data_IF_585431301202
#
_entry.id   IF_585431301202
#
_cell.length_a   1.000
_cell.length_b   1.000
_cell.length_c   1.000
_cell.angle_alpha   90.00
_cell.angle_beta   90.00
_cell.angle_gamma   90.00
#
_symmetry.space_group_name_H-M   'P 1'
#
loop_
_entity.id
_entity.type
_entity.pdbx_description
1 polymer ?
#
# COMPACT_ATOMS: atom_id res chain seq x y z
N UNK A 1 -46.14 -34.33 -26.11
CA UNK A 1 -44.38 -34.89 -26.27
C UNK A 1 -44.16 -32.94 -27.03
N UNK A 2 -43.84 -32.58 -25.22
CA UNK A 2 -42.43 -31.39 -25.37
C UNK A 2 -42.10 -30.51 -26.37
N UNK A 3 -42.87 -29.23 -26.09
CA UNK A 3 -42.06 -28.04 -26.09
C UNK A 3 -40.93 -27.94 -25.42
N UNK A 4 -39.86 -27.50 -26.46
CA UNK A 4 -38.62 -27.08 -25.44
C UNK A 4 -38.26 -26.17 -25.66
N UNK A 5 -38.79 -25.11 -24.58
CA UNK A 5 -38.36 -23.77 -24.60
C UNK A 5 -36.51 -23.87 -24.14
N UNK A 6 -36.10 -23.16 -25.27
CA UNK A 6 -34.84 -23.13 -25.11
C UNK A 6 -34.14 -21.69 -24.36
N UNK A 7 -34.27 -21.94 -23.06
CA UNK A 7 -33.84 -20.48 -22.01
C UNK A 7 -32.36 -20.13 -22.63
N UNK A 8 -32.02 -18.78 -22.97
CA UNK A 8 -30.52 -18.10 -23.56
C UNK A 8 -30.23 -17.79 -22.12
N UNK A 9 -29.79 -18.80 -21.69
CA UNK A 9 -28.79 -17.90 -20.27
C UNK A 9 -27.59 -16.58 -21.37
N UNK A 10 -28.30 -15.30 -21.28
CA UNK A 10 -27.35 -14.60 -21.29
C UNK A 10 -26.31 -14.55 -20.14
N UNK A 11 -25.19 -15.41 -20.42
CA UNK A 11 -24.36 -14.76 -19.17
C UNK A 11 -23.51 -13.48 -19.58
N UNK A 12 -23.91 -12.46 -18.46
CA UNK A 12 -23.37 -11.13 -18.87
C UNK A 12 -21.97 -11.17 -18.67
N UNK A 13 -20.60 -11.63 -19.71
CA UNK A 13 -19.68 -11.07 -19.14
C UNK A 13 -19.83 -10.11 -18.76
N UNK A 14 -18.95 -9.70 -17.39
CA UNK A 14 -18.72 -8.38 -16.85
C UNK A 14 -17.73 -7.89 -18.00
N UNK A 15 -17.99 -7.21 -19.10
CA UNK A 15 -17.05 -6.58 -19.97
C UNK A 15 -15.99 -5.57 -19.14
N UNK A 16 -14.77 -5.61 -19.12
CA UNK A 16 -14.18 -4.71 -18.63
C UNK A 16 -14.72 -3.38 -19.11
N UNK A 17 -15.95 -2.94 -19.11
CA UNK A 17 -16.39 -1.13 -19.31
C UNK A 17 -14.83 -0.61 -18.44
N UNK A 18 -13.82 0.02 -19.48
CA UNK A 18 -12.87 0.84 -19.54
C UNK A 18 -13.46 2.46 -18.68
N UNK A 19 -14.14 2.26 -17.78
CA UNK A 19 -14.33 3.54 -16.74
C UNK A 19 -13.01 3.50 -16.38
N UNK A 20 -12.54 4.98 -16.25
CA UNK A 20 -11.35 5.79 -15.16
C UNK A 20 -12.45 5.70 -14.26
N UNK A 21 -11.62 5.40 -13.07
CA UNK A 21 -12.14 5.52 -11.76
C UNK A 21 -12.65 7.13 -11.78
N UNK A 22 -13.29 7.73 -10.63
CA UNK A 22 -13.90 8.81 -11.00
C UNK A 22 -12.88 9.91 -10.32
N UNK A 23 -12.33 11.09 -10.28
CA UNK A 23 -11.57 11.70 -9.63
C UNK A 23 -12.86 11.87 -7.84
N UNK A 24 -11.62 11.70 -6.85
CA UNK A 24 -11.59 12.25 -5.75
C UNK A 24 -11.84 13.85 -5.32
N UNK A 25 -12.48 14.51 -5.03
CA UNK A 25 -12.45 15.49 -4.47
C UNK A 25 -12.29 15.63 -3.01
N UNK A 26 -11.26 16.65 -2.43
CA UNK A 26 -10.89 15.60 -0.95
C UNK A 26 -11.30 16.86 0.10
N UNK A 27 -12.39 18.32 -0.53
CA UNK A 27 -12.32 19.39 0.54
C UNK A 27 -14.23 19.15 0.20
N UNK A 28 -14.74 19.79 1.32
CA UNK A 28 -15.66 20.51 1.48
C UNK A 28 -15.60 21.73 1.62
N UNK A 29 -16.33 22.91 1.31
CA UNK A 29 -16.43 24.46 1.06
C UNK A 29 -15.50 24.86 2.64
N UNK A 30 -14.18 25.74 2.43
CA UNK A 30 -13.77 26.83 3.14
C UNK A 30 -12.36 26.37 3.71
N UNK A 31 -11.56 25.61 3.06
CA UNK A 31 -10.24 25.03 3.22
C UNK A 31 -9.44 25.84 2.41
N UNK A 32 -8.31 26.66 2.91
CA UNK A 32 -7.44 27.33 2.50
C UNK A 32 -6.18 25.98 1.80
N UNK A 33 -6.48 25.29 1.92
CA UNK A 33 -5.11 24.02 1.70
C UNK A 33 -5.11 23.77 0.44
N UNK A 34 -3.69 23.25 -0.17
CA UNK A 34 -3.37 23.47 -1.71
C UNK A 34 -2.42 22.25 -1.88
N UNK A 35 -2.77 21.09 -0.75
CA UNK A 35 -1.53 19.60 -0.68
C UNK A 35 -2.82 18.91 -0.39
N UNK A 36 -2.55 17.32 -0.70
CA UNK A 36 -3.17 16.22 -0.52
C UNK A 36 -2.21 15.42 0.95
N UNK A 37 -2.68 14.98 2.04
CA UNK A 37 -1.84 14.69 3.42
C UNK A 37 -2.28 13.41 3.42
N UNK A 38 -1.36 12.27 3.63
CA UNK A 38 -1.88 10.76 4.16
C UNK A 38 -0.79 9.96 4.88
N UNK A 39 -1.11 9.75 5.39
CA UNK A 39 -0.10 8.43 6.05
C UNK A 39 -0.18 7.10 5.08
N UNK A 40 1.38 6.29 5.49
CA UNK A 40 1.37 4.87 4.65
C UNK A 40 1.86 4.07 6.08
N UNK A 41 1.03 2.98 6.08
CA UNK A 41 1.61 2.07 7.25
C UNK A 41 1.49 0.42 6.77
N UNK A 42 1.85 -0.05 7.09
CA UNK A 42 2.03 -1.50 6.88
C UNK A 42 2.48 -2.47 8.03
N UNK A 43 1.97 -3.64 8.21
CA UNK A 43 2.83 -4.82 8.91
C UNK A 43 2.24 -4.50 10.26
N UNK A 44 0.68 -3.96 10.21
CA UNK A 44 0.46 -3.49 11.49
C UNK A 44 -0.66 -4.25 12.47
N UNK A 45 -1.16 -5.85 11.81
CA UNK A 45 -1.86 -6.76 11.99
C UNK A 45 -1.96 -7.51 13.28
N UNK A 46 -1.28 -6.82 14.46
CA UNK A 46 -1.46 -7.44 15.79
C UNK A 46 -0.68 -8.82 15.99
N UNK A 47 -1.75 -9.40 17.01
CA UNK A 47 -0.98 -10.90 16.96
C UNK A 47 -2.33 -11.76 17.03
N UNK A 48 -2.85 -13.01 16.26
CA UNK A 48 -3.49 -14.20 16.93
C UNK A 48 -4.09 -14.03 17.86
N UNK A 49 -3.50 -14.02 18.91
CA UNK A 49 -4.07 -14.62 20.19
C UNK A 49 -3.98 -13.14 21.09
N UNK A 50 -4.60 -13.21 22.04
CA UNK A 50 -5.17 -12.11 23.27
C UNK A 50 -3.70 -11.71 23.75
N UNK A 51 -3.65 -10.29 23.73
CA UNK A 51 -4.95 -9.22 23.30
C UNK A 51 -4.97 -8.73 21.77
N UNK A 52 -4.51 -9.96 21.08
CA UNK A 52 -4.89 -9.55 19.76
C UNK A 52 -4.06 -8.33 19.29
N UNK A 53 -3.11 -7.72 20.06
CA UNK A 53 -2.65 -6.28 19.42
C UNK A 53 -1.26 -6.73 20.33
N UNK A 54 -0.33 -5.77 19.88
CA UNK A 54 0.87 -5.25 20.62
C UNK A 54 1.37 -4.19 21.29
N UNK A 55 2.78 -3.95 21.77
CA UNK A 55 2.69 -3.00 22.30
C UNK A 55 3.33 -1.57 20.95
N UNK A 56 3.88 -1.95 20.23
CA UNK A 56 4.28 -1.48 18.62
C UNK A 56 3.13 -0.68 18.33
N UNK A 57 2.06 -1.54 17.54
CA UNK A 57 1.11 -1.45 16.99
C UNK A 57 -0.03 -0.17 17.55
N UNK A 58 0.39 -0.06 19.00
CA UNK A 58 -0.76 0.32 20.13
C UNK A 58 -0.02 1.94 19.85
N UNK A 59 1.71 1.69 19.93
CA UNK A 59 2.36 3.22 20.00
C UNK A 59 2.40 3.79 18.92
N UNK A 60 2.37 2.92 17.30
CA UNK A 60 2.54 3.69 15.87
C UNK A 60 1.03 4.41 16.22
N UNK A 61 0.38 4.18 16.36
CA UNK A 61 -1.32 4.40 16.40
C UNK A 61 -1.73 5.71 17.03
N UNK A 62 -1.09 5.96 18.38
CA UNK A 62 -1.26 6.93 19.06
C UNK A 62 -0.42 8.27 18.26
N UNK A 63 1.01 7.62 17.70
CA UNK A 63 1.53 8.75 17.09
C UNK A 63 1.09 9.22 15.61
N UNK A 64 0.51 8.41 15.08
CA UNK A 64 -0.80 8.59 13.84
C UNK A 64 -0.91 9.51 13.71
N UNK A 65 -2.57 9.00 15.29
CA UNK A 65 -3.32 9.95 15.76
C UNK A 65 -2.52 11.54 15.90
N UNK A 66 -1.38 11.57 16.77
CA UNK A 66 -0.84 12.61 16.93
C UNK A 66 -0.55 13.38 15.73
N UNK A 67 0.05 12.86 14.79
CA UNK A 67 0.48 13.30 13.41
C UNK A 67 -0.84 13.68 12.45
N UNK A 68 -1.70 12.84 12.55
CA UNK A 68 -2.84 13.43 11.23
C UNK A 68 -3.78 14.51 12.09
N UNK A 69 -3.76 14.37 13.93
CA UNK A 69 -4.19 16.19 14.03
C UNK A 69 -3.33 17.09 13.74
N UNK A 70 -1.85 16.92 13.72
CA UNK A 70 -0.72 18.23 13.85
C UNK A 70 -0.24 18.76 12.71
N UNK A 71 -0.21 17.45 11.58
CA UNK A 71 0.30 17.70 10.00
C UNK A 71 -1.25 17.48 9.15
N UNK A 72 -2.33 17.11 9.74
CA UNK A 72 -3.29 16.78 8.36
C UNK A 72 -3.42 15.56 7.60
N UNK A 73 -4.28 14.65 7.90
CA UNK A 73 -4.52 13.33 6.72
C UNK A 73 -5.55 13.49 6.34
N UNK A 74 -5.79 13.21 4.53
CA UNK A 74 -7.27 13.25 4.48
C UNK A 74 -7.32 11.95 3.79
N UNK A 75 -6.27 10.95 4.34
CA UNK A 75 -6.52 9.34 4.26
C UNK A 75 -5.29 8.67 4.46
N UNK A 76 -5.54 7.13 4.86
CA UNK A 76 -4.28 6.15 5.25
C UNK A 76 -3.82 4.85 4.23
N UNK A 77 -2.72 5.44 3.56
CA UNK A 77 -2.58 4.07 2.80
C UNK A 77 -2.26 2.66 3.86
N UNK A 78 -2.93 1.70 3.76
CA UNK A 78 -2.62 0.22 4.32
C UNK A 78 -1.90 -0.59 3.09
N UNK A 79 -0.41 -1.06 3.41
CA UNK A 79 0.18 -1.87 2.57
C UNK A 79 0.46 -3.19 2.61
N UNK A 80 -0.58 -3.60 3.02
CA UNK A 80 -0.56 -5.22 3.55
C UNK A 80 -0.33 -5.50 5.51
N UNK A 81 -0.86 -6.73 5.30
CA UNK A 81 -0.42 -7.49 6.84
C UNK A 81 -0.97 -7.15 7.88
N UNK A 82 -2.08 -6.83 7.30
CA UNK A 82 -3.67 -6.52 7.95
C UNK A 82 -3.80 -7.11 9.17
N UNK A 83 -4.05 -8.48 9.17
CA UNK A 83 -3.99 -9.11 10.44
C UNK A 83 -3.11 -10.55 10.51
N UNK A 84 -1.93 -10.60 11.29
CA UNK A 84 -1.09 -11.55 11.27
C UNK A 84 -1.57 -12.77 12.06
N UNK A 85 -0.98 -14.06 11.88
CA UNK A 85 -0.64 -14.38 10.73
C UNK A 85 -1.35 -15.23 9.24
N UNK A 86 -3.20 -15.46 9.86
CA UNK A 86 -3.63 -16.04 8.81
C UNK A 86 -4.78 -15.03 8.49
N UNK A 87 -4.68 -14.21 8.58
CA UNK A 87 -5.49 -13.08 8.30
C UNK A 87 -6.80 -13.27 8.78
N UNK A 88 -8.28 -12.72 8.29
CA UNK A 88 -9.16 -13.26 9.49
C UNK A 88 -10.20 -14.37 8.47
N UNK A 89 -11.12 -14.87 9.45
CA UNK A 89 -11.55 -16.24 8.97
C UNK A 89 -12.65 -15.50 7.90
N UNK A 90 -13.95 -14.59 8.09
CA UNK A 90 -15.23 -13.98 7.67
C UNK A 90 -15.37 -12.98 7.81
N UNK A 91 -15.86 -12.27 7.34
CA UNK A 91 -16.65 -10.97 7.77
C UNK A 91 -16.81 -10.35 9.00
N UNK A 92 -17.23 -12.18 10.08
CA UNK A 92 -17.69 -11.49 11.37
C UNK A 92 -16.73 -11.65 12.34
N UNK A 93 -15.26 -12.00 11.90
CA UNK A 93 -14.39 -12.34 12.43
C UNK A 93 -13.80 -11.18 14.00
N UNK A 94 -13.97 -11.38 14.79
CA UNK A 94 -13.67 -10.57 15.88
C UNK A 94 -12.34 -9.52 15.86
N UNK A 95 -11.34 -10.10 15.02
CA UNK A 95 -9.73 -9.24 14.74
C UNK A 95 -10.11 -8.16 14.46
N UNK A 96 -11.43 -8.00 12.99
CA UNK A 96 -11.57 -6.27 12.80
C UNK A 96 -12.26 -5.71 13.96
N UNK A 97 -12.69 -5.74 14.98
CA UNK A 97 -12.85 -5.25 16.21
C UNK A 97 -11.60 -4.99 16.76
N UNK A 98 -11.04 -6.18 17.37
CA UNK A 98 -10.21 -6.02 18.59
C UNK A 98 -8.58 -5.59 17.96
N UNK A 99 -8.04 -6.01 16.30
CA UNK A 99 -6.91 -5.37 15.91
C UNK A 99 -7.08 -4.18 15.34
N UNK A 100 -8.43 -3.58 15.02
CA UNK A 100 -8.03 -2.20 13.76
C UNK A 100 -9.01 -0.99 14.58
N UNK A 101 -10.76 -1.81 14.82
CA UNK A 101 -11.46 -0.39 15.27
C UNK A 101 -11.30 -0.32 16.82
N UNK A 102 -10.70 -1.09 17.40
CA UNK A 102 -10.45 -0.52 18.81
C UNK A 102 -9.00 -0.42 18.79
N UNK A 103 -8.34 0.00 18.53
CA UNK A 103 -6.83 0.34 18.54
C UNK A 103 -6.93 1.90 17.59
N UNK A 104 -7.39 2.18 16.33
CA UNK A 104 -7.14 3.38 15.28
C UNK A 104 -8.94 4.10 15.89
N UNK A 105 -8.94 4.09 17.16
CA UNK A 105 -10.19 4.82 17.74
C UNK A 105 -10.38 6.67 17.38
N UNK A 106 -9.42 7.03 17.31
CA UNK A 106 -9.25 8.46 17.43
C UNK A 106 -9.30 9.19 16.05
N UNK A 107 -10.17 10.43 16.47
CA UNK A 107 -11.42 11.20 15.16
C UNK A 107 -10.26 11.74 14.19
N UNK A 108 -9.38 11.97 14.41
CA UNK A 108 -7.90 12.09 13.43
C UNK A 108 -7.44 10.88 12.65
N UNK A 109 -7.79 9.69 13.04
CA UNK A 109 -7.47 8.54 12.01
C UNK A 109 -9.31 7.59 11.64
N UNK A 110 -10.28 8.30 11.71
CA UNK A 110 -11.31 8.41 11.55
C UNK A 110 -11.57 9.17 9.96
N UNK A 111 -10.71 8.48 9.20
CA UNK A 111 -10.36 9.00 7.79
C UNK A 111 -10.16 7.39 6.75
N UNK A 112 -10.31 7.56 5.63
CA UNK A 112 -10.63 6.82 4.65
C UNK A 112 -9.30 5.50 4.71
N UNK A 113 -9.22 4.70 5.04
CA UNK A 113 -8.02 3.78 5.03
C UNK A 113 -7.92 3.32 3.46
N UNK A 114 -7.24 2.87 2.74
CA UNK A 114 -6.93 2.45 1.43
C UNK A 114 -6.54 1.43 1.85
N UNK A 115 -6.68 0.33 1.40
CA UNK A 115 -6.29 -1.16 1.88
C UNK A 115 -5.86 -2.26 0.71
N UNK A 116 -4.74 -2.68 0.44
CA UNK A 116 -4.47 -3.77 0.28
C UNK A 116 -4.30 -5.31 1.52
N UNK A 117 -4.05 -6.10 0.20
CA UNK A 117 -3.45 -7.71 1.09
C UNK A 117 -2.10 -7.83 1.19
N UNK A 118 -1.79 -8.25 1.94
CA UNK A 118 -0.28 -8.85 2.04
C UNK A 118 -0.36 -9.88 2.16
N UNK A 119 0.73 -11.49 2.52
CA UNK A 119 0.85 -12.94 2.46
C UNK A 119 0.01 -13.36 3.40
N UNK A 120 0.22 -12.80 5.09
CA UNK A 120 -0.36 -13.30 5.83
C UNK A 120 -1.99 -13.17 5.67
N UNK A 121 -2.51 -12.20 5.45
CA UNK A 121 -3.86 -12.19 4.74
C UNK A 121 -4.36 -13.05 4.03
N UNK A 122 -3.47 -13.70 2.83
CA UNK A 122 -3.88 -14.32 1.80
C UNK A 122 -3.66 -15.80 2.31
N UNK A 123 -3.20 -15.73 3.61
CA UNK A 123 -3.27 -16.99 4.13
C UNK A 123 -4.26 -17.50 5.32
N UNK A 124 -5.71 -16.60 5.30
CA UNK A 124 -7.06 -15.98 5.57
C UNK A 124 -7.80 -16.32 4.20
N UNK A 125 -8.91 -15.02 4.69
CA UNK A 125 -9.81 -15.03 4.24
C UNK A 125 -9.76 -13.44 3.38
N UNK A 126 -9.06 -12.52 2.00
CA UNK A 126 -9.23 -11.68 1.56
C UNK A 126 -9.99 -10.80 1.30
N UNK A 127 -11.09 -11.80 0.87
CA UNK A 127 -12.80 -11.58 0.30
C UNK A 127 -13.49 -11.33 1.51
N UNK A 128 -13.13 -11.57 2.91
CA UNK A 128 -13.95 -11.19 4.08
C UNK A 128 -13.59 -9.45 4.23
N UNK A 129 -12.18 -9.33 4.50
CA UNK A 129 -11.21 -7.94 4.19
C UNK A 129 -12.11 -6.97 3.24
N UNK A 130 -12.28 -7.16 1.78
CA UNK A 130 -12.87 -6.52 0.96
C UNK A 130 -14.64 -6.48 1.43
N UNK A 131 -15.31 -7.38 1.67
CA UNK A 131 -16.55 -7.36 2.28
C UNK A 131 -16.83 -6.35 3.43
N UNK A 132 -15.77 -6.26 4.02
CA UNK A 132 -15.75 -5.44 5.63
C UNK A 132 -15.62 -3.99 5.44
N UNK A 133 -14.62 -3.75 4.70
CA UNK A 133 -13.97 -2.36 4.50
C UNK A 133 -14.74 -1.74 2.86
N UNK A 134 -15.50 -2.56 1.87
CA UNK A 134 -16.57 -2.02 1.07
C UNK A 134 -15.47 -0.74 -0.21
N UNK A 135 -15.98 0.10 0.15
CA UNK A 135 -14.98 1.03 -0.72
C UNK A 135 -13.68 1.60 -0.60
N UNK A 136 -13.73 1.22 0.54
CA UNK A 136 -11.89 1.48 1.51
C UNK A 136 -10.95 0.05 1.06
N UNK A 137 -11.40 -1.19 0.67
CA UNK A 137 -10.78 -2.29 -0.32
C UNK A 137 -11.77 -2.88 -1.36
N UNK A 138 -12.02 -1.99 -2.20
CA UNK A 138 -12.90 -2.00 -3.25
C UNK A 138 -12.89 -3.32 -3.99
N UNK A 139 -11.17 -4.04 -3.77
CA UNK A 139 -11.03 -4.81 -4.70
C UNK A 139 -9.69 -5.50 -4.76
N UNK A 140 -9.20 -6.66 -4.86
CA UNK A 140 -7.71 -7.34 -4.55
C UNK A 140 -6.60 -5.91 -5.12
N UNK A 141 -6.95 -5.19 -6.38
CA UNK A 141 -6.32 -4.02 -6.87
C UNK A 141 -7.01 -3.39 -7.75
N UNK A 142 -6.63 -1.93 -7.64
CA UNK A 142 -7.95 -0.86 -7.92
C UNK A 142 -7.01 0.48 -8.42
N UNK A 143 -7.99 1.60 -8.88
CA UNK A 143 -7.41 2.53 -9.03
C UNK A 143 -7.63 3.98 -8.41
N UNK A 144 -7.15 4.77 -7.47
CA UNK A 144 -7.55 5.70 -7.49
C UNK A 144 -7.11 7.30 -7.95
N UNK A 145 -7.92 8.42 -7.97
CA UNK A 145 -7.61 9.58 -9.09
C UNK A 145 -7.73 10.93 -7.89
N UNK A 146 -6.92 11.43 -8.15
CA UNK A 146 -6.89 13.08 -6.97
C UNK A 146 -7.12 13.87 -7.46
N UNK A 147 -7.77 15.06 -7.75
CA UNK A 147 -7.23 16.23 -7.77
C UNK A 147 -6.66 16.92 -6.47
N UNK A 148 -5.63 17.55 -6.86
CA UNK A 148 -5.17 18.22 -5.57
C UNK A 148 -5.22 19.88 -5.63
N UNK A 149 -5.79 20.17 -3.94
CA UNK A 149 -7.13 21.23 -4.02
C UNK A 149 -6.62 22.69 -4.40
N UNK A 150 -7.38 23.19 -4.88
CA UNK A 150 -6.27 24.63 -5.87
C UNK A 150 -5.56 24.61 -6.53
N UNK A 151 -5.23 23.77 -7.65
CA UNK A 151 -4.33 23.76 -8.05
C UNK A 151 -4.66 22.86 -9.28
N UNK A 152 -4.34 22.92 -10.56
CA UNK A 152 -4.31 21.83 -11.80
C UNK A 152 -3.67 20.74 -11.90
N UNK A 153 -3.21 20.15 -10.66
CA UNK A 153 -2.66 19.32 -10.54
C UNK A 153 -3.08 17.88 -9.95
N UNK A 154 -2.61 16.92 -10.60
CA UNK A 154 -3.16 15.62 -10.01
C UNK A 154 -2.42 14.66 -9.62
N UNK A 155 -3.26 13.63 -8.70
CA UNK A 155 -2.31 12.50 -8.04
C UNK A 155 -3.26 11.25 -8.45
N UNK A 156 -2.63 10.02 -9.33
CA UNK A 156 -3.04 8.60 -9.04
C UNK A 156 -2.22 8.10 -8.06
N UNK A 157 -2.85 6.99 -7.85
CA UNK A 157 -2.43 5.80 -6.55
C UNK A 157 -3.21 4.66 -7.53
N UNK A 158 -1.98 3.74 -7.56
CA UNK A 158 -2.36 2.57 -7.97
C UNK A 158 -2.33 1.00 -7.25
N UNK A 159 -3.24 0.76 -6.74
CA UNK A 159 -3.10 -0.45 -5.32
C UNK A 159 -2.90 -1.58 -5.97
N UNK A 160 -2.10 -2.64 -5.66
CA UNK A 160 -1.54 -3.87 -6.38
C UNK A 160 -1.75 -4.81 -5.46
N UNK A 161 -2.14 -6.01 -4.99
CA UNK A 161 -2.18 -7.10 -4.78
C UNK A 161 -0.80 -8.29 -5.49
N UNK A 162 -0.03 -8.09 -4.09
CA UNK A 162 1.86 -8.98 -5.09
C UNK A 162 1.72 -10.06 -4.48
N UNK A 163 0.42 -10.70 -3.85
CA UNK A 163 0.70 -11.78 -3.39
C UNK A 163 -0.47 -12.56 -4.95
N UNK A 164 -0.93 -12.04 -5.37
CA UNK A 164 -1.64 -12.75 -6.76
C UNK A 164 -0.66 -12.55 -7.39
N UNK A 165 0.01 -11.54 -7.81
CA UNK A 165 1.30 -11.07 -9.01
C UNK A 165 2.07 -12.01 -8.90
N UNK A 166 2.85 -12.61 -7.39
CA UNK A 166 4.26 -13.02 -7.36
C UNK A 166 4.10 -14.43 -6.14
N UNK A 167 2.81 -14.51 -5.99
CA UNK A 167 2.79 -16.19 -4.73
C UNK A 167 2.51 -15.46 -3.46
N UNK A 168 2.26 -16.43 -2.63
CA UNK A 168 1.95 -16.06 -1.63
C UNK A 168 4.16 -16.56 -0.76
N UNK A 169 4.83 -15.77 -0.33
CA UNK A 169 5.98 -16.00 0.58
C UNK A 169 5.86 -17.18 1.66
N UNK A 170 4.70 -16.63 2.07
CA UNK A 170 4.53 -17.88 2.98
C UNK A 170 4.56 -19.64 2.79
N UNK A 171 4.43 -19.55 1.63
CA UNK A 171 4.53 -21.10 0.66
C UNK A 171 6.13 -21.45 0.61
N UNK A 172 6.90 -20.83 0.79
CA UNK A 172 8.12 -21.71 0.66
C UNK A 172 9.04 -20.86 1.91
N UNK A 173 10.23 -21.92 2.51
CA UNK A 173 11.01 -21.75 3.73
C UNK A 173 11.84 -20.66 3.70
N UNK A 174 12.33 -19.96 2.43
CA UNK A 174 12.99 -18.94 2.39
C UNK A 174 12.24 -17.40 2.82
N UNK A 175 10.70 -17.61 2.46
CA UNK A 175 9.81 -16.67 2.57
C UNK A 175 10.17 -15.68 1.22
N UNK A 176 10.42 -16.54 0.00
CA UNK A 176 10.67 -15.52 -1.00
C UNK A 176 9.21 -16.03 -1.97
N UNK A 177 8.18 -14.95 -2.58
CA UNK A 177 6.73 -15.36 -3.69
C UNK A 177 7.95 -15.49 -4.49
N UNK A 178 7.64 -16.93 -5.02
CA UNK A 178 8.93 -17.73 -6.52
C UNK A 178 7.33 -17.50 -7.71
N UNK A 179 6.18 -17.82 -7.29
CA UNK A 179 5.36 -18.10 -8.91
C UNK A 179 3.60 -18.46 -7.58
N UNK A 180 3.11 -17.22 -8.69
CA UNK A 180 1.15 -17.15 -8.52
C UNK A 180 0.61 -18.14 -8.12
N UNK A 181 -0.16 -18.81 -7.47
CA UNK A 181 -1.13 -19.73 -7.70
C UNK A 181 -1.97 -19.76 -9.04
N UNK A 182 -1.88 -18.82 -9.74
CA UNK A 182 -3.14 -18.50 -10.76
C UNK A 182 -2.16 -18.18 -11.45
N UNK A 183 -2.05 -18.03 -12.96
CA UNK A 183 -1.03 -16.92 -13.43
C UNK A 183 -2.10 -16.39 -14.39
N UNK A 184 -3.18 -17.31 -14.93
CA UNK A 184 -3.96 -16.50 -15.59
C UNK A 184 -4.22 -14.74 -14.31
N UNK A 185 -4.55 -15.15 -13.10
CA UNK A 185 -4.86 -13.94 -12.66
C UNK A 185 -4.18 -13.17 -12.09
N UNK A 186 -2.80 -13.74 -12.31
CA UNK A 186 -1.60 -12.53 -12.07
C UNK A 186 -1.24 -12.02 -13.35
N UNK A 187 -1.45 -12.56 -14.72
CA UNK A 187 -1.51 -12.00 -15.71
C UNK A 187 -2.81 -11.04 -15.98
N UNK A 188 -3.57 -11.26 -15.55
CA UNK A 188 -5.19 -10.19 -15.76
C UNK A 188 -4.55 -8.76 -14.82
N UNK A 189 -3.53 -9.25 -13.25
CA UNK A 189 -3.68 -7.56 -12.94
C UNK A 189 -2.70 -7.43 -13.42
N UNK A 190 -1.45 -8.02 -14.00
CA UNK A 190 -0.29 -7.47 -14.76
C UNK A 190 -0.72 -6.77 -16.57
N UNK A 191 -1.67 -6.75 -16.80
CA UNK A 191 -1.61 -6.45 -18.19
C UNK A 191 -2.68 -4.88 -17.66
N UNK A 192 -4.01 -5.16 -16.59
CA UNK A 192 -4.76 -4.64 -16.08
C UNK A 192 -3.56 -2.82 -15.37
N UNK A 193 -2.53 -3.18 -14.98
CA UNK A 193 -1.57 -2.39 -14.68
C UNK A 193 -0.92 -1.91 -15.39
N UNK A 194 -0.28 -2.60 -16.63
CA UNK A 194 0.22 -1.86 -17.78
C UNK A 194 -1.31 -0.93 -18.56
N UNK A 195 -2.00 -1.19 -18.49
CA UNK A 195 -2.77 -0.35 -19.37
C UNK A 195 -3.16 1.25 -18.16
N UNK A 196 -3.23 1.03 -16.94
CA UNK A 196 -3.52 1.98 -15.95
C UNK A 196 -2.23 2.99 -16.08
N UNK A 197 -0.84 1.91 -16.35
CA UNK A 197 -0.22 2.79 -16.08
C UNK A 197 0.12 4.06 -17.33
N UNK A 198 -0.17 2.96 -18.73
CA UNK A 198 0.21 3.67 -19.77
C UNK A 198 -0.95 4.71 -20.12
N UNK A 199 -2.14 4.78 -19.18
CA UNK A 199 -3.09 5.68 -19.96
C UNK A 199 -3.15 6.70 -18.74
N UNK A 200 -2.29 6.89 -17.42
CA UNK A 200 -2.22 7.83 -16.63
C UNK A 200 -1.45 9.19 -17.21
N UNK A 201 -2.18 10.51 -16.78
CA UNK A 201 -1.65 11.64 -17.38
C UNK A 201 -1.27 12.39 -15.72
N UNK A 202 -1.29 11.85 -14.76
CA UNK A 202 -1.05 12.11 -13.26
C UNK A 202 0.41 13.34 -13.07
N UNK A 203 0.19 14.17 -12.27
CA UNK A 203 1.27 14.83 -12.11
C UNK A 203 2.34 13.88 -11.33
N UNK A 204 1.90 13.39 -10.23
CA UNK A 204 1.96 12.41 -9.43
C UNK A 204 1.39 11.04 -10.09
N UNK A 205 2.54 10.39 -10.10
CA UNK A 205 1.81 8.48 -9.99
C UNK A 205 2.52 7.63 -9.15
N UNK A 206 2.30 6.95 -7.84
CA UNK A 206 2.44 6.42 -7.15
C UNK A 206 1.86 4.60 -7.61
N UNK A 207 2.43 3.78 -7.01
CA UNK A 207 2.34 2.31 -7.30
C UNK A 207 2.11 1.85 -5.63
N UNK A 208 0.87 0.75 -4.87
CA UNK A 208 1.31 0.86 -3.78
C UNK A 208 1.54 -1.14 -3.81
N UNK A 209 1.77 -1.98 -3.18
CA UNK A 209 1.41 -2.89 -2.94
C UNK A 209 2.62 -3.49 -1.83
N UNK A 210 2.14 -4.95 -1.58
CA UNK A 210 2.65 -5.57 -0.03
C UNK A 210 4.05 -5.61 -0.22
N UNK A 211 4.91 -6.57 -0.95
CA UNK A 211 6.10 -7.08 -1.30
C UNK A 211 7.02 -5.67 -1.85
N UNK A 212 8.96 -5.46 -1.38
CA UNK A 212 9.01 -4.56 -2.09
C UNK A 212 10.08 -4.70 -2.69
N UNK A 213 9.97 -3.89 -3.74
CA UNK A 213 10.75 -3.94 -5.12
C UNK A 213 12.26 -3.71 -4.83
N UNK A 214 12.21 -3.59 -4.04
CA UNK A 214 13.91 -2.93 -3.35
C UNK A 214 13.55 -2.87 -1.64
N UNK A 215 14.70 -3.84 -1.03
CA UNK A 215 14.82 -3.74 0.17
C UNK A 215 16.48 -4.45 0.42
N UNK A 216 16.91 -3.94 1.62
CA UNK A 216 17.71 -4.37 2.46
C UNK A 216 17.66 -5.56 3.33
N UNK A 217 16.62 -5.79 3.23
CA UNK A 217 16.54 -6.19 4.99
C UNK A 217 16.31 -7.87 4.98
N UNK A 218 14.69 -8.35 5.61
CA UNK A 218 14.88 -9.68 6.13
C UNK A 218 14.61 -10.52 4.71
N UNK A 219 13.30 -9.92 3.98
CA UNK A 219 13.02 -10.44 3.08
C UNK A 219 13.47 -10.14 1.72
N UNK A 220 14.13 -8.46 1.66
CA UNK A 220 15.25 -8.12 0.42
C UNK A 220 14.29 -7.77 -0.70
N UNK A 221 15.03 -8.07 -1.99
CA UNK A 221 14.14 -7.53 -3.18
C UNK A 221 13.22 -8.57 -4.16
N UNK A 222 12.19 -8.36 -3.99
CA UNK A 222 11.47 -9.22 -4.68
C UNK A 222 11.42 -9.80 -6.23
N UNK A 223 12.39 -10.52 -6.85
CA UNK A 223 12.25 -10.93 -7.93
C UNK A 223 11.46 -10.07 -8.71
N UNK A 224 10.27 -11.36 -8.52
CA UNK A 224 9.03 -11.36 -9.44
C UNK A 224 8.71 -10.00 -9.93
N UNK A 225 8.66 -8.76 -8.70
CA UNK A 225 8.48 -7.57 -8.93
C UNK A 225 10.06 -6.50 -9.66
N UNK A 226 10.79 -7.21 -9.43
CA UNK A 226 12.49 -6.90 -10.43
C UNK A 226 11.99 -6.92 -11.51
N UNK A 227 11.57 -8.47 -11.97
CA UNK A 227 11.06 -8.38 -13.51
C UNK A 227 9.99 -7.79 -14.13
N UNK A 228 8.99 -7.93 -13.46
CA UNK A 228 7.08 -7.22 -13.73
C UNK A 228 6.94 -6.02 -13.80
N UNK A 229 7.15 -5.56 -12.16
CA UNK A 229 6.88 -4.42 -11.89
C UNK A 229 7.99 -3.25 -12.57
N UNK A 230 8.83 -2.94 -11.82
CA UNK A 230 10.63 -2.31 -11.76
C UNK A 230 10.37 -1.50 -13.31
N UNK A 231 10.19 -2.24 -14.27
CA UNK A 231 10.67 -2.08 -15.62
C UNK A 231 9.31 -1.19 -15.88
N UNK A 232 7.95 -1.63 -16.07
CA UNK A 232 7.34 -0.26 -15.93
C UNK A 232 7.18 1.09 -15.01
N UNK A 233 7.66 0.86 -14.07
CA UNK A 233 7.73 2.05 -12.80
C UNK A 233 8.56 3.21 -14.12
N UNK A 234 9.46 2.41 -14.40
CA UNK A 234 10.75 3.45 -15.13
C UNK A 234 10.02 3.61 -16.67
N UNK A 235 9.24 3.08 -17.69
CA UNK A 235 8.64 3.31 -18.35
C UNK A 235 8.41 3.91 -18.47
N UNK A 236 6.90 4.41 -17.49
CA UNK A 236 6.17 5.34 -17.46
C UNK A 236 6.11 6.59 -16.29
N UNK A 237 7.44 6.45 -15.82
CA UNK A 237 8.05 7.42 -15.46
C UNK A 237 7.13 7.30 -13.69
N UNK A 238 7.41 6.57 -13.19
CA UNK A 238 6.26 6.79 -11.68
C UNK A 238 7.23 7.36 -10.90
N UNK A 239 6.26 8.27 -9.61
CA UNK A 239 6.90 8.79 -8.78
C UNK A 239 7.60 8.00 -7.78
N UNK A 240 6.95 7.32 -6.68
CA UNK A 240 7.19 6.12 -6.31
C UNK A 240 6.66 4.76 -6.36
N UNK A 241 7.31 3.80 -5.52
CA UNK A 241 6.56 2.84 -4.96
C UNK A 241 6.40 2.56 -3.57
N UNK A 242 5.40 2.44 -3.28
CA UNK A 242 4.84 2.02 -1.60
C UNK A 242 4.84 0.89 -1.12
N UNK A 243 5.52 0.99 -0.09
CA UNK A 243 5.39 -1.05 0.54
C UNK A 243 5.15 -1.12 1.81
N UNK A 244 5.47 -2.43 2.56
CA UNK A 244 5.71 -3.22 3.81
C UNK A 244 6.27 -4.45 3.39
N UNK A 245 5.91 -5.02 3.85
CA UNK A 245 6.45 -6.81 4.21
C UNK A 245 7.67 -6.94 4.95
N UNK A 246 8.71 -6.02 5.07
CA UNK A 246 10.47 -5.74 5.64
C UNK A 246 9.72 -5.34 6.68
N UNK A 247 10.04 -5.39 8.26
CA UNK A 247 9.35 -4.99 9.18
C UNK A 247 10.54 -3.87 9.55
N UNK A 248 10.61 -3.10 9.32
CA UNK A 248 11.49 -1.59 9.19
C UNK A 248 11.08 -0.65 7.85
N UNK A 249 11.34 0.62 8.26
CA UNK A 249 11.14 1.99 7.65
C UNK A 249 12.65 2.17 6.83
N UNK A 250 12.45 2.27 5.04
CA UNK A 250 13.38 2.33 4.42
C UNK A 250 13.05 3.12 3.04
N UNK A 251 13.84 4.48 2.65
CA UNK A 251 13.88 5.10 1.53
C UNK A 251 15.15 4.63 0.87
N UNK A 252 14.80 4.44 -0.45
CA UNK A 252 15.58 4.04 -1.70
C UNK A 252 15.10 4.95 -3.08
N UNK A 253 16.22 5.28 -3.62
CA UNK A 253 16.25 5.46 -4.84
C UNK A 253 16.88 5.44 -6.26
N UNK A 254 15.95 4.81 -7.32
CA UNK A 254 16.22 4.88 -8.78
C UNK A 254 16.12 5.60 -9.39
N UNK A 255 16.76 6.39 -10.25
CA UNK A 255 16.41 6.83 -11.68
C UNK A 255 15.65 8.02 -11.02
N UNK A 256 15.32 8.70 -10.73
CA UNK A 256 14.10 9.62 -9.89
C UNK A 256 13.30 8.92 -9.06
N UNK A 257 12.74 7.79 -9.37
CA UNK A 257 11.64 7.10 -8.91
C UNK A 257 12.20 6.91 -7.27
N UNK A 258 11.19 7.27 -6.36
CA UNK A 258 11.69 6.64 -4.76
C UNK A 258 10.84 5.19 -4.24
N UNK A 259 11.44 4.48 -3.40
CA UNK A 259 10.91 3.47 -3.01
C UNK A 259 10.47 3.56 -1.68
N UNK A 260 9.65 3.63 -0.93
CA UNK A 260 9.02 4.23 0.68
C UNK A 260 8.63 2.40 0.92
N UNK A 261 9.33 2.03 2.07
CA UNK A 261 9.55 0.82 2.79
C UNK A 261 8.74 0.95 3.95
N UNK A 262 7.15 0.90 4.31
CA UNK A 262 7.31 1.25 5.60
C UNK A 262 6.23 0.37 6.48
N UNK A 263 6.44 -0.68 6.63
CA UNK A 263 6.61 -2.43 7.46
C UNK A 263 6.81 -2.22 8.99
N UNK A 264 6.94 -0.87 9.24
CA UNK A 264 7.00 -0.71 10.77
C UNK A 264 5.61 -0.71 12.17
N UNK A 265 4.55 -1.44 11.44
CA UNK A 265 3.50 -0.45 12.09
C UNK A 265 3.14 -1.95 13.56
N UNK A 266 4.00 -2.72 13.57
CA UNK A 266 3.66 -3.90 14.63
C UNK A 266 4.73 -4.63 15.26
N UNK A 267 5.71 -4.73 14.27
CA UNK A 267 7.10 -5.21 14.03
C UNK A 267 8.44 -4.07 13.96
N UNK A 268 9.44 -4.63 14.19
CA UNK A 268 11.07 -3.90 14.51
C UNK A 268 12.10 -5.42 14.22
N UNK A 269 12.11 -4.97 12.72
CA UNK A 269 13.33 -5.89 12.25
C UNK A 269 14.79 -5.19 11.86
N UNK A 270 15.97 -5.84 12.58
CA UNK A 270 16.78 -4.45 12.62
C UNK A 270 17.98 -5.59 11.17
N UNK A 271 17.40 -5.92 10.59
CA UNK A 271 18.56 -7.32 9.54
C UNK A 271 18.47 -6.64 8.01
N UNK A 272 19.80 -6.82 7.65
CA UNK A 272 20.36 -6.03 6.36
C UNK A 272 21.01 -7.22 5.35
N UNK A 273 20.48 -8.44 5.61
CA UNK A 273 21.32 -9.04 5.23
C UNK A 273 21.23 -9.20 3.66
N UNK A 274 20.03 -8.32 3.15
CA UNK A 274 20.15 -8.00 1.71
C UNK A 274 20.27 -6.67 0.66
N UNK A 275 21.23 -6.43 1.91
CA UNK A 275 22.08 -5.15 1.29
C UNK A 275 23.38 -5.35 0.50
N UNK A 276 23.54 -6.32 0.35
CA UNK A 276 24.14 -6.65 -0.96
C UNK A 276 23.72 -6.99 -2.38
N UNK A 277 22.14 -7.34 -2.02
CA UNK A 277 21.01 -7.47 -3.00
C UNK A 277 20.71 -6.40 -4.10
N UNK A 278 20.88 -5.27 -3.54
CA UNK A 278 20.61 -4.14 -3.49
C UNK A 278 21.76 -2.96 -4.23
N UNK A 279 21.77 -1.97 -5.65
CA UNK A 279 22.62 -1.35 -6.46
C UNK A 279 23.27 -0.47 -5.42
N UNK A 280 24.70 -0.19 -4.94
CA UNK A 280 24.98 0.51 -4.42
C UNK A 280 24.71 2.20 -4.84
N UNK A 281 24.37 2.40 -3.75
CA UNK A 281 23.79 3.64 -3.77
C UNK A 281 22.39 4.44 -3.87
N UNK A 282 21.31 2.74 -3.85
CA UNK A 282 20.14 3.05 -4.24
C UNK A 282 19.46 3.93 -2.75
N UNK A 283 20.11 2.80 -1.58
CA UNK A 283 19.83 2.95 -0.44
C UNK A 283 19.71 4.66 0.06
N UNK A 284 18.71 5.23 0.41
CA UNK A 284 19.20 6.58 1.33
C UNK A 284 18.49 6.56 2.75
N UNK A 285 18.15 6.03 2.89
CA UNK A 285 17.69 6.10 4.61
C UNK A 285 17.02 4.21 4.54
N UNK A 286 17.55 4.30 6.17
CA UNK A 286 17.22 2.59 6.93
C UNK A 286 16.93 2.88 8.32
N UNK A 287 16.11 2.74 8.72
CA UNK A 287 15.75 2.27 10.18
C UNK A 287 15.12 1.02 10.64
N UNK A 288 15.66 0.19 11.35
CA UNK A 288 15.03 -0.92 12.15
C UNK A 288 15.31 -1.26 13.36
N UNK A 289 15.54 -0.28 13.79
CA UNK A 289 16.37 0.08 15.70
C UNK A 289 14.97 -0.22 16.51
N UNK A 290 14.42 -1.25 17.13
CA UNK A 290 13.75 -1.56 17.84
C UNK A 290 13.23 -0.80 18.97
N UNK A 291 14.46 0.45 19.14
CA UNK A 291 14.17 1.25 20.24
C UNK A 291 13.39 2.58 19.52
N UNK A 292 13.04 2.29 18.82
CA UNK A 292 11.75 3.32 18.00
C UNK A 292 10.47 2.87 18.64
N UNK A 293 10.00 1.89 18.92
CA UNK A 293 8.78 1.56 18.74
C UNK A 293 7.75 1.14 17.44
N UNK A 294 8.69 1.04 16.15
CA UNK A 294 7.47 1.28 15.44
C UNK A 294 7.75 2.82 14.69
N UNK A 295 7.08 2.50 13.45
CA UNK A 295 6.95 4.30 12.67
C UNK A 295 6.15 3.78 11.53
N UNK A 296 6.10 4.87 10.81
CA UNK A 296 5.13 4.73 9.16
C UNK A 296 5.48 6.53 8.62
N UNK A 297 5.24 6.39 7.64
CA UNK A 297 5.33 7.12 6.67
C UNK A 297 4.18 8.57 6.56
N UNK A 298 4.42 9.57 6.92
CA UNK A 298 3.46 10.94 6.50
C UNK A 298 3.40 11.17 5.00
N UNK A 299 3.11 11.59 3.68
CA UNK A 299 3.52 12.34 3.02
C UNK A 299 2.27 13.24 2.21
N UNK A 300 3.21 14.10 2.25
CA UNK A 300 2.33 15.36 1.44
C UNK A 300 2.45 15.71 -0.22
N UNK A 301 1.68 15.71 -1.00
CA UNK A 301 1.72 16.25 -2.43
C UNK A 301 0.90 17.75 -2.42
N UNK A 302 2.03 18.43 -3.16
CA UNK A 302 1.68 19.85 -3.61
C UNK A 302 1.66 20.11 -5.09
N UNK A 303 1.21 21.00 -5.07
CA UNK A 303 1.68 21.43 -6.76
C UNK A 303 2.83 21.30 -7.40
N UNK A 304 4.07 21.57 -6.54
CA UNK A 304 5.67 21.44 -7.16
C UNK A 304 6.66 20.64 -6.27
N UNK A 305 6.20 19.38 -5.09
CA UNK A 305 6.35 18.02 -4.86
C UNK A 305 5.86 17.48 -4.37
N UNK A 306 6.06 16.37 -3.82
CA UNK A 306 5.48 15.24 -3.08
C UNK A 306 7.13 14.81 -2.03
N UNK A 307 6.57 15.19 -0.69
CA UNK A 307 6.98 15.26 0.60
C UNK A 307 6.90 13.87 1.07
N UNK A 308 7.97 13.02 1.82
CA UNK A 308 7.93 12.05 2.38
C UNK A 308 8.27 11.97 3.53
N UNK A 309 7.76 11.81 4.60
CA UNK A 309 8.26 12.28 6.06
C UNK A 309 8.35 10.58 6.98
N UNK A 310 9.62 10.30 7.48
CA UNK A 310 9.52 9.16 8.22
C UNK A 310 9.11 9.34 9.73
N UNK A 311 8.14 8.63 10.31
CA UNK A 311 8.27 8.94 11.77
C UNK A 311 7.98 7.70 12.51
N UNK A 312 9.10 8.18 13.54
CA UNK A 312 8.94 7.05 14.48
C UNK A 312 7.56 7.10 15.82
N UNK A 313 7.37 5.67 16.14
CA UNK A 313 6.55 6.04 17.36
C UNK A 313 6.70 6.75 18.24
N UNK A 314 7.85 6.89 18.84
CA UNK A 314 7.93 8.08 19.58
C UNK A 314 7.97 9.44 19.15
N UNK A 315 7.73 9.47 18.57
CA UNK A 315 7.21 11.17 18.12
C UNK A 315 8.32 12.10 17.05
N UNK A 316 9.91 11.35 16.41
CA UNK A 316 11.00 11.96 16.19
C UNK A 316 10.51 11.65 14.51
N UNK A 317 10.50 12.96 13.97
CA UNK A 317 10.87 12.53 12.44
C UNK A 317 12.22 12.28 11.82
N UNK A 318 12.86 10.76 11.54
CA UNK A 318 13.76 10.27 11.18
C UNK A 318 14.60 10.77 10.37
N UNK A 319 13.40 10.94 8.87
CA UNK A 319 14.17 11.24 7.71
C UNK A 319 13.18 11.80 6.61
N UNK A 320 13.46 12.82 5.86
CA UNK A 320 12.61 13.31 5.44
C UNK A 320 13.04 13.29 3.82
N UNK A 321 12.55 13.25 2.36
CA UNK A 321 12.23 12.78 1.16
C UNK A 321 11.52 13.93 0.35
N UNK A 322 12.17 14.68 -0.71
CA UNK A 322 11.17 14.96 -1.71
C UNK A 322 11.49 14.66 -3.22
N UNK A 323 10.23 14.02 -3.84
CA UNK A 323 9.78 13.73 -5.19
C UNK A 323 9.11 14.74 -5.95
N UNK A 324 9.96 15.06 -7.37
CA UNK A 324 9.21 16.10 -7.94
C UNK A 324 8.31 15.48 -9.06
N UNK A 325 7.41 16.06 -9.47
CA UNK A 325 6.48 15.95 -10.38
C UNK A 325 6.99 15.11 -11.00
N UNK A 326 5.88 14.13 -12.31
CA UNK A 326 6.35 13.57 -13.64
C UNK A 326 6.65 15.02 -14.18
N UNK A 327 7.72 14.80 -15.21
CA UNK A 327 8.09 15.36 -16.74
C UNK A 327 7.37 14.62 -17.29
N UNK A 328 6.27 14.67 -17.91
CA UNK A 328 5.62 14.37 -19.11
C UNK A 328 5.82 14.86 -21.04
N UNK A 329 6.55 15.62 -20.67
CA UNK A 329 6.90 16.73 -21.78
C UNK A 329 8.02 16.42 -22.71
N UNK A 330 8.31 15.24 -22.19
CA UNK A 330 9.94 14.82 -22.78
C UNK A 330 9.75 13.61 -23.13
#
# INVERSE_FOLDING_TARGET
>A
MDSLLVLMFLTALPGVLSFQSPFIDLEPQGSNRSSIRFLVLGDWGGLPYPPYVTPIEKATARMMAKSASQMGADFILAVGDNFYYKGVRDVNDPRFQVTFEDVYTQDSLNIPWYVVAGNHDHAGNVLAQIEYSQKNFPYYYYELNFRIPKTDSTLTIIMLDTVLLCGNSDDFLDAQPRLPVSGVLANRQLLWLQERLARSKADYLLVAGHYPVWSISEHGPTDCLLKKLRPMLKKYKATAYLCGHDHNLQYLKESGIGYVVSGAGNFMDPDVRHRNKVPRGYLKFFNGDAGTLGGFAHVEVDKQQMTVTFIQARGTSLYRAVLKKRDLFL
#
